data_IF_210713936375
#
_entry.id   IF_210713936375
#
_cell.length_a   1.000
_cell.length_b   1.000
_cell.length_c   1.000
_cell.angle_alpha   90.00
_cell.angle_beta   90.00
_cell.angle_gamma   90.00
#
_symmetry.space_group_name_H-M   'P 1'
#
loop_
_entity.id
_entity.type
_entity.pdbx_description
1 polymer ?
#
# COMPACT_ATOMS: atom_id res chain seq x y z
N UNK A 1 -3.45 14.68 -32.24
CA UNK A 1 -4.64 15.23 -30.99
C UNK A 1 -4.14 14.31 -29.78
N UNK A 2 -4.41 13.03 -29.83
CA UNK A 2 -4.37 12.15 -28.33
C UNK A 2 -3.32 11.81 -28.23
N UNK A 3 -2.26 11.26 -28.96
CA UNK A 3 -0.92 11.07 -28.89
C UNK A 3 -0.12 12.30 -28.28
N UNK A 4 -0.38 13.79 -28.49
CA UNK A 4 0.06 14.64 -27.95
C UNK A 4 -0.23 14.70 -26.76
N UNK A 5 -1.67 14.34 -26.38
CA UNK A 5 -1.78 14.64 -24.79
C UNK A 5 -1.41 13.74 -23.86
N UNK A 6 -1.58 12.52 -24.30
CA UNK A 6 -0.28 11.20 -23.58
C UNK A 6 0.94 12.12 -23.54
N UNK A 7 1.50 12.07 -24.08
CA UNK A 7 3.18 12.80 -24.35
C UNK A 7 3.10 13.78 -23.21
N UNK A 8 1.97 15.19 -23.39
CA UNK A 8 1.94 15.97 -22.28
C UNK A 8 1.85 15.31 -20.68
N UNK A 9 1.13 14.48 -20.63
CA UNK A 9 0.58 13.72 -18.97
C UNK A 9 1.88 12.58 -19.05
N UNK A 10 2.63 12.90 -19.77
CA UNK A 10 3.75 11.48 -19.35
C UNK A 10 4.88 12.63 -19.01
N UNK A 11 4.83 13.63 -19.66
CA UNK A 11 6.04 14.95 -19.07
C UNK A 11 5.55 15.24 -17.47
N UNK A 12 4.88 15.42 -17.43
CA UNK A 12 3.97 15.94 -15.77
C UNK A 12 4.17 15.04 -15.13
N UNK A 13 4.05 13.54 -15.30
CA UNK A 13 4.17 12.53 -14.53
C UNK A 13 5.33 11.95 -14.34
N UNK A 14 6.62 11.88 -15.52
CA UNK A 14 8.11 11.46 -15.33
C UNK A 14 8.87 12.71 -15.51
N UNK A 15 8.78 13.67 -15.33
CA UNK A 15 9.52 15.47 -15.49
C UNK A 15 11.01 14.70 -15.66
N UNK A 16 11.46 13.85 -15.00
CA UNK A 16 13.03 12.71 -15.58
C UNK A 16 12.99 12.25 -16.52
N UNK A 17 12.24 11.76 -16.88
CA UNK A 17 12.24 11.14 -18.62
C UNK A 17 12.11 9.60 -18.19
N UNK A 18 12.75 9.00 -16.23
CA UNK A 18 12.81 7.65 -15.90
C UNK A 18 12.50 6.75 -16.56
N UNK A 19 11.36 6.86 -17.14
CA UNK A 19 10.14 5.96 -17.68
C UNK A 19 9.85 5.88 -19.54
N UNK A 20 10.45 6.75 -20.03
CA UNK A 20 10.58 7.16 -21.62
C UNK A 20 10.79 6.13 -21.91
N UNK A 21 12.14 5.34 -21.78
CA UNK A 21 12.50 4.44 -22.60
C UNK A 21 12.23 3.05 -22.16
N UNK A 22 11.46 2.31 -21.13
CA UNK A 22 10.73 1.66 -20.30
C UNK A 22 10.32 0.77 -21.25
N UNK A 23 10.68 -0.74 -21.27
CA UNK A 23 9.91 -1.52 -22.25
C UNK A 23 8.78 -2.00 -21.56
N UNK A 24 7.65 -2.20 -22.12
CA UNK A 24 6.50 -2.82 -21.75
C UNK A 24 6.95 -3.91 -20.56
N UNK A 25 7.81 -4.71 -20.68
CA UNK A 25 8.20 -5.46 -19.68
C UNK A 25 9.02 -4.98 -18.30
N UNK A 26 9.80 -4.01 -18.48
CA UNK A 26 10.11 -3.24 -17.43
C UNK A 26 9.23 -2.35 -16.56
N UNK A 27 8.12 -1.34 -17.29
CA UNK A 27 7.23 -1.03 -16.59
C UNK A 27 6.40 -1.98 -15.55
N UNK A 28 6.04 -3.38 -16.21
CA UNK A 28 5.47 -4.35 -15.57
C UNK A 28 6.40 -4.88 -14.14
N UNK A 29 7.67 -4.80 -14.24
CA UNK A 29 8.59 -5.58 -13.60
C UNK A 29 8.15 -4.35 -12.35
N UNK A 30 8.42 -3.14 -12.74
CA UNK A 30 8.72 -1.98 -11.64
C UNK A 30 7.05 -1.53 -10.87
N UNK A 31 6.17 -2.21 -11.59
CA UNK A 31 5.11 -2.18 -10.69
C UNK A 31 4.48 -3.45 -9.56
N UNK A 32 5.53 -4.70 -10.12
CA UNK A 32 5.41 -5.38 -9.30
C UNK A 32 6.33 -5.46 -8.01
N UNK A 33 7.47 -5.06 -8.30
CA UNK A 33 8.52 -4.54 -7.10
C UNK A 33 8.00 -3.72 -6.43
N UNK A 34 7.40 -2.52 -6.50
CA UNK A 34 6.84 -1.91 -5.87
C UNK A 34 5.47 -1.98 -5.17
N UNK A 35 4.92 -2.86 -5.48
CA UNK A 35 3.48 -3.62 -4.84
C UNK A 35 4.62 -4.54 -3.83
N UNK A 36 5.47 -5.35 -4.39
CA UNK A 36 5.86 -6.23 -3.24
C UNK A 36 6.50 -5.30 -2.19
N UNK A 37 7.30 -4.14 -2.34
CA UNK A 37 8.02 -3.32 -1.42
C UNK A 37 6.85 -2.89 -0.11
N UNK A 38 5.86 -2.30 -0.77
CA UNK A 38 4.42 -1.80 -0.11
C UNK A 38 4.00 -2.39 0.56
N UNK A 39 3.63 -3.99 0.23
CA UNK A 39 3.06 -4.99 0.69
C UNK A 39 3.96 -5.44 2.19
N UNK A 40 5.11 -5.41 2.04
CA UNK A 40 6.15 -5.72 2.98
C UNK A 40 6.23 -4.47 3.72
N UNK A 41 6.80 -3.05 3.29
CA UNK A 41 6.49 -2.26 4.51
C UNK A 41 5.36 -2.13 4.82
N UNK A 42 4.44 -2.22 4.62
CA UNK A 42 3.27 -2.31 5.74
C UNK A 42 2.62 -3.21 6.07
N UNK A 43 3.27 -4.43 6.16
CA UNK A 43 3.10 -5.53 7.20
C UNK A 43 4.20 -5.27 8.44
N UNK A 44 5.26 -4.61 7.85
CA UNK A 44 6.23 -4.49 9.13
C UNK A 44 5.82 -3.45 9.98
N UNK A 45 4.94 -2.21 9.69
CA UNK A 45 4.48 -1.13 10.04
C UNK A 45 3.39 -1.43 11.09
N UNK A 46 2.52 -2.01 10.26
CA UNK A 46 1.57 -2.57 11.10
C UNK A 46 2.15 -4.16 12.38
N UNK A 47 2.71 -4.92 12.33
CA UNK A 47 3.90 -5.50 13.61
C UNK A 47 4.31 -4.29 14.63
N UNK A 48 4.83 -3.65 13.99
CA UNK A 48 5.47 -2.16 14.97
C UNK A 48 5.07 -1.27 15.98
N UNK A 49 3.16 -1.71 15.43
CA UNK A 49 2.59 -0.20 15.74
C UNK A 49 1.50 -1.38 17.06
N UNK A 50 1.47 -2.36 16.62
CA UNK A 50 1.08 -4.09 17.90
C UNK A 50 2.57 -3.89 18.74
N UNK A 51 3.73 -4.09 18.75
CA UNK A 51 4.62 -3.93 18.88
C UNK A 51 4.83 -2.66 20.01
N UNK A 52 4.64 -1.56 19.58
CA UNK A 52 4.37 -0.41 20.19
C UNK A 52 3.12 -0.36 21.70
N UNK A 53 2.32 -0.70 20.97
CA UNK A 53 0.94 -0.49 22.19
C UNK A 53 1.14 -1.50 23.25
N UNK A 54 1.36 -2.66 22.87
CA UNK A 54 1.77 -3.90 23.80
C UNK A 54 3.09 -3.35 25.14
N UNK A 55 4.16 -2.44 24.26
CA UNK A 55 5.25 -1.82 25.13
C UNK A 55 4.39 -0.90 26.25
N UNK A 56 3.82 0.23 25.25
CA UNK A 56 3.21 1.15 25.69
C UNK A 56 2.31 0.75 27.42
N UNK A 57 1.73 -0.15 27.10
CA UNK A 57 0.41 -0.59 28.15
C UNK A 57 1.14 -2.19 28.95
N UNK A 58 2.18 -1.91 30.11
CA UNK A 58 2.88 -3.43 30.29
C UNK A 58 1.32 -4.34 30.98
N UNK A 59 0.47 -3.23 31.76
CA UNK A 59 -0.08 -4.15 32.60
C UNK A 59 -1.67 -4.42 32.09
N UNK A 60 -1.51 -4.31 30.64
CA UNK A 60 -2.74 -4.56 29.92
C UNK A 60 -2.61 -6.14 28.91
N UNK A 61 -3.70 -6.99 29.29
CA UNK A 61 -3.37 -8.43 28.39
C UNK A 61 -4.24 -8.12 26.87
N UNK A 62 -3.59 -7.66 26.08
CA UNK A 62 -4.21 -7.49 24.64
C UNK A 62 -4.98 -8.87 24.02
N UNK A 63 -5.94 -9.19 23.51
CA UNK A 63 -6.19 -10.15 22.78
C UNK A 63 -5.84 -9.58 21.22
N UNK A 64 -5.44 -10.57 20.67
CA UNK A 64 -5.26 -9.90 18.81
C UNK A 64 -5.27 -10.79 18.15
N UNK A 65 -6.09 -11.93 18.78
CA UNK A 65 -6.98 -12.75 17.73
C UNK A 65 -7.76 -11.99 16.72
N UNK A 66 -7.53 -12.64 15.27
CA UNK A 66 -8.32 -11.98 14.44
C UNK A 66 -7.98 -10.72 14.41
N UNK A 67 -6.93 -10.12 14.48
CA UNK A 67 -6.32 -8.98 13.87
C UNK A 67 -5.37 -9.08 12.88
N UNK A 68 -5.92 -8.11 11.99
CA UNK A 68 -5.57 -7.97 10.34
C UNK A 68 -5.16 -7.33 10.12
N UNK A 69 -4.17 -6.88 9.18
CA UNK A 69 -3.79 -5.52 8.45
C UNK A 69 -4.62 -4.82 7.56
N UNK A 70 -5.55 -6.16 6.57
CA UNK A 70 -6.19 -5.62 5.64
C UNK A 70 -7.43 -5.54 6.51
N UNK A 71 -8.18 -5.64 7.53
CA UNK A 71 -9.22 -5.38 8.30
C UNK A 71 -9.79 -4.02 9.06
N UNK A 72 -10.57 -3.80 8.98
CA UNK A 72 -10.91 -2.55 9.96
C UNK A 72 -12.13 -2.90 11.11
N UNK A 73 -12.26 -1.80 11.92
CA UNK A 73 -13.41 -2.25 13.01
C UNK A 73 -14.41 -0.94 13.01
N UNK A 74 -15.66 -1.90 12.59
CA UNK A 74 -16.83 -1.63 12.18
C UNK A 74 -17.72 -2.27 13.52
N UNK A 75 -18.19 -1.52 14.01
CA UNK A 75 -19.40 -2.18 14.79
C UNK A 75 -18.73 -2.78 16.28
N UNK A 76 -17.70 -3.06 16.51
CA UNK A 76 -16.92 -2.84 17.41
C UNK A 76 -16.37 -4.51 16.71
N UNK A 77 -16.29 -4.73 15.48
CA UNK A 77 -15.93 -6.14 15.28
C UNK A 77 -15.20 -5.77 14.03
N UNK A 78 -14.07 -6.91 13.47
CA UNK A 78 -13.05 -6.70 12.80
C UNK A 78 -13.72 -7.05 11.25
N UNK A 79 -14.25 -6.24 10.17
CA UNK A 79 -14.58 -6.34 9.37
C UNK A 79 -14.03 -6.16 8.03
N UNK A 80 -13.78 -7.19 6.87
CA UNK A 80 -13.34 -6.85 5.34
C UNK A 80 -13.77 -5.09 5.16
N UNK A 81 -13.16 -4.37 4.65
CA UNK A 81 -13.55 -2.95 4.29
C UNK A 81 -13.97 -3.21 3.11
N UNK A 82 -15.38 -2.81 3.05
CA UNK A 82 -16.27 -2.40 1.42
C UNK A 82 -15.38 -1.97 0.81
N UNK A 83 -15.47 -3.01 -0.30
CA UNK A 83 -14.42 -2.48 -1.87
C UNK A 83 -15.46 -0.98 -2.24
N UNK A 84 -14.59 0.07 -2.29
CA UNK A 84 -15.37 0.66 -2.74
C UNK A 84 -16.09 1.28 -3.77
N UNK A 85 -16.98 1.46 -4.35
CA UNK A 85 -17.30 1.45 -5.55
C UNK A 85 -16.48 2.55 -6.56
N UNK A 86 -15.79 2.06 -7.22
CA UNK A 86 -14.99 2.55 -8.60
C UNK A 86 -15.44 2.62 -9.39
#
# INVERSE_FOLDING_TARGET
>A
AEVTLIAEEERKSDPAGIYADFSRADLVKTVLDWQGSVVEVSSSHFRNAIAQIQLLNPDVEFNLEGLDKEKEVRDGRMATPLEGDN
#
